data_IF_656431869712
#
_entry.id   IF_656431869712
#
_cell.length_a   1.000
_cell.length_b   1.000
_cell.length_c   1.000
_cell.angle_alpha   90.00
_cell.angle_beta   90.00
_cell.angle_gamma   90.00
#
_symmetry.space_group_name_H-M   'P 1'
#
loop_
_entity.id
_entity.type
_entity.pdbx_description
1 polymer ?
#
# COMPACT_ATOMS: atom_id res chain seq x y z
N UNK A 1 9.32 36.04 -9.37
CA UNK A 1 7.76 34.97 -9.23
C UNK A 1 7.50 34.72 -8.05
N UNK A 2 6.31 35.03 -7.27
CA UNK A 2 6.03 34.20 -6.27
C UNK A 2 6.22 33.01 -5.86
N UNK A 3 6.67 32.45 -4.72
CA UNK A 3 6.87 31.01 -4.63
C UNK A 3 5.30 30.10 -5.00
N UNK A 4 5.97 29.18 -6.23
CA UNK A 4 4.55 28.07 -6.40
C UNK A 4 4.64 27.16 -4.52
N UNK A 5 3.57 27.53 -3.98
CA UNK A 5 3.15 26.92 -2.82
C UNK A 5 3.23 25.45 -2.93
N UNK A 6 4.37 24.65 -2.97
CA UNK A 6 4.21 23.25 -2.99
C UNK A 6 4.05 22.56 -1.78
N UNK A 7 2.83 21.80 -1.59
CA UNK A 7 2.15 21.06 -0.41
C UNK A 7 2.47 19.37 -0.01
N UNK A 8 2.53 19.20 0.81
CA UNK A 8 2.65 17.21 1.40
C UNK A 8 1.25 17.37 2.09
N UNK A 9 1.15 16.14 2.04
CA UNK A 9 0.43 15.90 3.36
C UNK A 9 0.92 15.61 4.44
N UNK A 10 0.52 16.24 5.87
CA UNK A 10 0.55 16.28 7.24
C UNK A 10 0.58 14.43 7.64
N UNK A 11 1.68 13.71 7.15
CA UNK A 11 1.65 12.49 7.34
C UNK A 11 1.33 11.68 8.91
N UNK A 12 1.86 12.64 9.80
CA UNK A 12 1.45 12.38 11.72
C UNK A 12 -0.01 12.20 11.72
N UNK A 13 -0.83 13.21 10.61
CA UNK A 13 -2.61 13.04 10.97
C UNK A 13 -3.11 11.74 10.73
N UNK A 14 -2.60 10.88 9.51
CA UNK A 14 -3.02 9.76 8.73
C UNK A 14 -3.15 8.80 9.25
N UNK A 15 -4.09 7.89 9.33
CA UNK A 15 -4.16 6.91 10.01
C UNK A 15 -4.94 5.69 9.04
N UNK A 16 -4.80 4.37 9.54
CA UNK A 16 -4.82 3.24 8.19
C UNK A 16 -6.03 3.82 8.01
N UNK A 17 -6.81 3.24 6.88
CA UNK A 17 -8.04 2.94 6.46
C UNK A 17 -8.64 4.30 6.11
N UNK A 18 -7.54 5.74 6.43
CA UNK A 18 -7.73 6.80 5.56
C UNK A 18 -7.75 6.64 3.90
N UNK A 19 -8.65 7.50 3.26
CA UNK A 19 -8.42 7.23 1.65
C UNK A 19 -7.91 8.92 1.43
N UNK A 20 -7.20 8.54 0.48
CA UNK A 20 -6.85 10.22 0.06
C UNK A 20 -7.09 10.50 -1.44
N UNK A 21 -7.82 11.66 -1.85
CA UNK A 21 -8.39 11.74 -3.03
C UNK A 21 -7.65 12.87 -3.57
N UNK A 22 -7.42 12.75 -4.79
CA UNK A 22 -6.67 13.99 -5.65
C UNK A 22 -7.08 14.50 -6.75
N UNK A 23 -7.10 15.80 -6.83
CA UNK A 23 -7.23 16.29 -8.48
C UNK A 23 -5.82 16.85 -8.73
N UNK A 24 -4.98 16.36 -9.98
CA UNK A 24 -3.69 16.97 -9.73
C UNK A 24 -4.04 16.77 -11.70
N UNK A 25 -3.17 18.07 -12.18
CA UNK A 25 -3.83 18.22 -13.79
C UNK A 25 -2.88 17.60 -14.64
N UNK A 26 -1.86 17.12 -14.33
CA UNK A 26 -0.50 16.12 -14.59
C UNK A 26 -0.61 14.89 -15.36
N UNK A 27 -1.05 14.47 -13.57
CA UNK A 27 -0.93 12.99 -13.73
C UNK A 27 -1.95 12.00 -14.28
N UNK A 28 -2.79 11.82 -15.19
CA UNK A 28 -4.10 11.48 -15.49
C UNK A 28 -4.06 11.64 -17.41
N UNK A 29 -4.19 10.81 -17.96
CA UNK A 29 -4.90 11.04 -19.38
C UNK A 29 -5.81 11.56 -19.49
N UNK A 30 -5.63 12.00 -21.03
CA UNK A 30 -6.41 13.24 -21.39
C UNK A 30 -7.95 13.13 -21.45
N UNK A 31 -8.18 11.33 -21.90
CA UNK A 31 -9.75 10.79 -21.76
C UNK A 31 -10.35 10.46 -20.54
N UNK A 32 -9.32 9.91 -19.15
CA UNK A 32 -10.00 10.04 -18.24
C UNK A 32 -10.30 11.29 -17.21
N UNK A 33 -9.69 12.52 -17.42
CA UNK A 33 -10.33 13.89 -17.37
C UNK A 33 -11.14 14.69 -17.85
N UNK A 34 -11.40 14.05 -19.44
CA UNK A 34 -12.61 14.61 -19.81
C UNK A 34 -13.50 13.78 -19.51
N UNK A 35 -13.52 12.93 -19.11
CA UNK A 35 -14.73 11.54 -18.65
C UNK A 35 -15.05 11.86 -17.63
N UNK A 36 -14.47 12.61 -16.24
CA UNK A 36 -14.71 13.07 -15.09
C UNK A 36 -14.97 14.18 -14.60
N UNK A 37 -14.93 15.18 -15.57
CA UNK A 37 -15.38 16.45 -15.44
C UNK A 37 -13.95 17.54 -14.64
N UNK A 38 -13.20 16.60 -14.27
CA UNK A 38 -11.92 17.43 -13.46
C UNK A 38 -12.18 17.30 -12.16
N UNK A 39 -13.27 16.64 -11.32
CA UNK A 39 -13.59 17.36 -10.41
C UNK A 39 -12.45 16.32 -9.00
N UNK A 40 -12.26 15.40 -9.44
CA UNK A 40 -11.26 14.17 -8.53
C UNK A 40 -10.79 13.08 -9.70
N UNK A 41 -9.30 12.93 -9.73
CA UNK A 41 -8.52 12.39 -10.69
C UNK A 41 -8.27 11.02 -10.14
N UNK A 42 -7.85 10.72 -8.72
CA UNK A 42 -7.15 9.56 -8.26
C UNK A 42 -7.87 9.27 -7.04
N UNK A 43 -7.54 7.75 -6.41
CA UNK A 43 -7.69 7.63 -4.64
C UNK A 43 -6.76 6.77 -4.74
N UNK A 44 -6.57 6.81 -3.40
CA UNK A 44 -5.50 6.13 -2.67
C UNK A 44 -6.36 5.47 -0.98
N UNK A 45 -5.21 4.57 -0.60
CA UNK A 45 -5.82 4.37 0.19
C UNK A 45 -4.30 4.31 1.55
N UNK A 46 -4.20 4.66 2.79
CA UNK A 46 -3.31 4.71 3.66
C UNK A 46 -3.63 2.95 4.47
N UNK A 47 -2.25 2.69 4.72
CA UNK A 47 -2.42 0.96 4.65
C UNK A 47 -1.57 1.59 5.99
N UNK A 48 -0.67 2.05 6.59
CA UNK A 48 -0.16 1.76 7.81
C UNK A 48 0.18 3.74 7.58
N UNK A 49 1.45 4.25 8.45
CA UNK A 49 1.60 5.66 9.06
C UNK A 49 2.74 5.98 7.84
N UNK A 50 2.60 6.56 6.95
CA UNK A 50 2.77 7.06 5.41
C UNK A 50 3.10 6.48 4.73
N UNK A 51 2.46 5.16 4.68
CA UNK A 51 2.16 4.10 3.35
C UNK A 51 0.89 4.25 2.61
N UNK A 52 0.91 4.46 1.76
CA UNK A 52 0.09 4.14 0.88
C UNK A 52 -0.40 3.40 -0.21
N UNK A 53 -1.34 3.02 -0.49
CA UNK A 53 -1.83 1.57 -1.87
C UNK A 53 -2.79 2.40 -2.65
N UNK A 54 -1.99 2.46 -3.99
CA UNK A 54 -2.80 3.45 -5.49
C UNK A 54 -2.99 2.07 -6.09
N UNK A 55 -3.80 2.44 -7.36
CA UNK A 55 -3.38 1.99 -8.56
C UNK A 55 -3.11 2.60 -9.60
N UNK A 56 -2.36 2.97 -10.35
CA UNK A 56 -1.95 3.68 -11.47
C UNK A 56 -1.14 3.10 -13.07
N UNK A 57 -1.25 3.53 -14.13
CA UNK A 57 -0.52 2.58 -14.80
C UNK A 57 0.15 1.98 -14.83
N UNK A 58 1.29 1.81 -13.74
CA UNK A 58 2.27 0.49 -13.48
C UNK A 58 1.41 -0.41 -12.63
N UNK A 59 0.19 -0.13 -12.50
CA UNK A 59 -0.50 -1.55 -11.54
C UNK A 59 -0.94 -0.85 -9.78
N UNK A 60 -1.42 -1.83 -9.39
CA UNK A 60 -1.42 -1.45 -7.70
C UNK A 60 0.04 -1.28 -7.14
N UNK A 61 0.26 -0.35 -6.83
CA UNK A 61 1.64 -0.33 -6.04
C UNK A 61 1.34 0.56 -4.91
N UNK A 62 2.39 0.11 -3.63
CA UNK A 62 2.86 0.03 -2.20
C UNK A 62 3.76 2.36 -2.51
N UNK A 63 3.64 3.24 -1.95
CA UNK A 63 3.68 4.30 -2.23
C UNK A 63 4.04 5.19 -0.45
N UNK A 64 4.89 6.23 -0.66
CA UNK A 64 5.11 7.16 0.64
C UNK A 64 4.61 7.89 0.13
N UNK A 65 3.15 8.67 1.02
CA UNK A 65 2.88 9.62 1.02
C UNK A 65 3.48 10.79 1.47
N UNK A 66 4.65 10.96 1.80
CA UNK A 66 6.21 12.22 1.98
C UNK A 66 6.43 12.49 0.78
N UNK A 67 6.49 11.46 -0.35
CA UNK A 67 6.94 12.10 -1.66
C UNK A 67 6.00 12.12 -2.34
N UNK A 68 4.91 11.84 -2.41
CA UNK A 68 3.39 13.09 -2.90
C UNK A 68 3.47 14.60 -2.41
N UNK A 69 4.06 15.47 -3.70
CA UNK A 69 3.76 16.71 -3.72
C UNK A 69 2.91 17.52 -4.33
N UNK A 70 2.60 18.14 -3.63
CA UNK A 70 0.92 19.09 -4.52
C UNK A 70 1.26 20.69 -5.06
N UNK A 71 1.12 20.64 -6.13
CA UNK A 71 1.18 22.10 -6.70
C UNK A 71 0.10 22.92 -6.06
N UNK A 72 0.12 24.44 -6.28
CA UNK A 72 -1.35 25.38 -5.96
C UNK A 72 -2.67 24.62 -6.07
N UNK A 73 -2.14 24.37 -7.83
CA UNK A 73 -3.32 24.15 -8.27
C UNK A 73 -4.48 23.24 -7.95
N UNK A 74 -3.51 21.90 -7.06
CA UNK A 74 -3.66 20.83 -7.17
C UNK A 74 -4.94 20.89 -5.39
N UNK A 75 -5.52 19.72 -6.13
CA UNK A 75 -6.90 19.73 -5.03
C UNK A 75 -6.22 18.71 -4.42
N UNK A 76 -6.41 18.06 -2.70
CA UNK A 76 -6.32 17.19 -1.67
C UNK A 76 -7.09 16.73 -0.64
N UNK A 77 -8.24 15.92 -0.64
CA UNK A 77 -9.08 15.69 0.24
C UNK A 77 -8.44 14.53 1.24
N UNK A 78 -8.19 14.09 2.45
CA UNK A 78 -8.18 13.31 3.64
C UNK A 78 -9.32 12.59 3.88
N UNK A 79 -10.02 11.43 2.91
CA UNK A 79 -11.61 10.88 4.26
C UNK A 79 -11.59 10.03 5.32
N UNK A 80 -12.29 9.56 6.11
CA UNK A 80 -12.08 8.98 7.32
C UNK A 80 -13.64 8.50 7.51
N UNK A 81 -13.61 7.32 7.94
CA UNK A 81 -14.96 6.47 8.13
C UNK A 81 -15.63 7.54 9.73
N UNK A 82 -16.69 8.17 9.39
CA UNK A 82 -17.43 8.50 10.42
C UNK A 82 -17.57 7.47 11.93
N UNK A 83 -18.00 6.34 11.21
CA UNK A 83 -17.93 5.59 12.25
C UNK A 83 -16.79 4.17 12.22
N UNK A 84 -15.79 4.50 13.55
CA UNK A 84 -14.26 3.99 13.15
C UNK A 84 -14.80 2.10 12.75
N UNK A 85 -13.70 1.90 11.46
CA UNK A 85 -13.92 0.24 11.54
C UNK A 85 -13.57 -0.32 12.92
N UNK A 86 -14.43 -1.73 13.41
CA UNK A 86 -13.29 -2.71 14.40
C UNK A 86 -11.79 -2.72 13.60
N UNK A 87 -11.36 -3.47 14.88
CA UNK A 87 -9.81 -3.75 14.10
C UNK A 87 -9.56 -4.99 13.17
N UNK A 88 -10.67 -5.82 13.62
CA UNK A 88 -11.01 -6.89 12.43
C UNK A 88 -11.37 -6.59 11.17
N UNK A 89 -12.52 -5.50 10.94
CA UNK A 89 -12.59 -4.59 9.90
C UNK A 89 -11.70 -3.92 8.90
N UNK A 90 -10.51 -3.27 10.09
CA UNK A 90 -9.32 -2.85 9.28
C UNK A 90 -8.55 -3.43 9.18
N UNK A 91 -7.56 -4.62 9.89
CA UNK A 91 -7.45 -5.72 9.02
C UNK A 91 -7.23 -6.07 7.36
N UNK A 92 -9.09 -6.60 7.77
CA UNK A 92 -9.14 -7.03 6.30
C UNK A 92 -9.25 -6.19 5.00
N UNK A 93 -9.60 -4.56 4.96
CA UNK A 93 -9.30 -3.37 4.52
C UNK A 93 -7.51 -3.56 4.10
N UNK A 94 -6.79 -3.44 4.79
CA UNK A 94 -5.53 -3.11 5.05
C UNK A 94 -5.26 -4.44 4.55
N UNK A 95 -5.41 -5.70 4.37
CA UNK A 95 -4.55 -7.16 4.35
C UNK A 95 -5.63 -6.89 2.76
N UNK A 96 -6.81 -6.93 2.45
CA UNK A 96 -7.14 -6.58 0.58
C UNK A 96 -6.18 -6.05 -0.03
N UNK A 97 -6.13 -4.62 0.11
CA UNK A 97 -5.21 -3.79 -0.16
C UNK A 97 -3.56 -4.03 -0.28
N UNK A 98 -2.82 -4.79 0.36
CA UNK A 98 -1.67 -5.34 0.34
C UNK A 98 -1.78 -6.55 -0.59
N UNK A 99 -2.67 -7.58 -0.45
CA UNK A 99 -2.78 -8.25 -1.35
C UNK A 99 -2.79 -7.88 -2.95
N UNK A 100 -3.65 -7.22 -2.95
CA UNK A 100 -3.85 -6.51 -4.78
C UNK A 100 -2.65 -6.54 -5.11
N UNK A 101 -1.43 -5.56 -4.21
CA UNK A 101 -0.36 -4.92 -4.68
C UNK A 101 0.45 -6.13 -6.08
N UNK A 102 0.69 -5.19 -7.35
CA UNK A 102 0.95 -5.91 -8.74
C UNK A 102 -0.64 -6.18 -9.46
N UNK A 103 -1.64 -5.93 -9.45
CA UNK A 103 -2.26 -6.18 -9.74
C UNK A 103 -2.82 -4.99 -10.97
N UNK A 104 -2.81 -5.44 -12.46
CA UNK A 104 -2.70 -4.90 -13.74
C UNK A 104 -3.63 -3.49 -13.53
N UNK A 105 -3.36 -2.57 -13.91
CA UNK A 105 -4.52 -1.12 -14.20
C UNK A 105 -5.35 -1.60 -15.34
N UNK A 106 -6.57 -1.25 -15.61
CA UNK A 106 -7.61 -0.70 -16.04
C UNK A 106 -7.89 0.01 -16.72
N UNK A 107 -7.18 0.54 -17.50
CA UNK A 107 -7.88 1.87 -18.33
C UNK A 107 -9.16 2.25 -19.08
N UNK A 108 -9.28 0.93 -19.59
CA UNK A 108 -10.70 0.76 -20.39
C UNK A 108 -12.05 1.10 -19.32
N UNK A 109 -11.82 0.28 -17.92
CA UNK A 109 -12.59 0.46 -16.84
C UNK A 109 -12.98 1.38 -16.03
N UNK A 110 -11.94 2.08 -16.45
CA UNK A 110 -11.58 3.47 -15.70
C UNK A 110 -12.46 4.44 -15.97
N UNK A 111 -12.25 4.13 -17.99
CA UNK A 111 -13.29 5.01 -18.31
C UNK A 111 -14.77 4.49 -18.32
N UNK A 112 -14.66 3.63 -18.56
CA UNK A 112 -16.16 3.20 -18.19
C UNK A 112 -17.01 2.88 -17.00
N UNK A 113 -16.10 3.75 -16.05
CA UNK A 113 -16.95 4.16 -14.78
C UNK A 113 -17.17 5.53 -14.17
N UNK A 114 -16.99 6.06 -15.81
CA UNK A 114 -18.02 7.16 -16.08
C UNK A 114 -18.66 7.35 -17.04
N UNK A 115 -18.81 6.24 -17.33
CA UNK A 115 -19.77 5.64 -19.08
C UNK A 115 -20.95 5.22 -18.40
N UNK A 116 -22.43 5.71 -19.20
CA UNK A 116 -23.22 4.50 -19.09
C UNK A 116 -23.01 3.39 -19.94
N UNK A 117 -23.36 2.16 -20.20
CA UNK A 117 -23.33 0.99 -20.67
C UNK A 117 -22.84 -0.31 -20.06
N UNK A 118 -22.31 -1.22 -20.81
CA UNK A 118 -21.94 -2.73 -20.53
C UNK A 118 -20.70 -2.36 -19.67
N UNK A 119 -20.43 -2.82 -18.26
CA UNK A 119 -19.43 -2.70 -17.98
C UNK A 119 -19.02 -4.15 -17.22
N UNK A 120 -18.10 -4.89 -18.04
CA UNK A 120 -17.65 -6.05 -17.81
C UNK A 120 -16.67 -6.20 -16.13
N UNK A 121 -16.28 -6.97 -15.91
CA UNK A 121 -15.91 -7.22 -14.89
C UNK A 121 -14.37 -8.16 -14.93
N UNK A 122 -13.91 -8.03 -15.03
CA UNK A 122 -12.03 -7.88 -14.82
C UNK A 122 -11.00 -8.19 -13.49
N UNK A 123 -10.47 -8.60 -12.72
CA UNK A 123 -9.46 -8.92 -12.35
C UNK A 123 -8.75 -7.44 -11.84
N UNK A 124 -8.36 -7.21 -13.14
CA UNK A 124 -7.73 -5.64 -13.13
C UNK A 124 -8.19 -4.59 -12.38
N UNK A 125 -7.78 -3.39 -11.63
CA UNK A 125 -7.98 -2.45 -11.02
C UNK A 125 -8.05 -1.18 -11.34
N UNK A 126 -8.54 -0.10 -10.92
CA UNK A 126 -8.15 1.63 -11.19
C UNK A 126 -8.49 1.67 -9.59
N UNK A 127 -7.81 2.84 -9.13
CA UNK A 127 -7.52 3.95 -8.07
C UNK A 127 -8.93 3.54 -7.48
N UNK A 128 -10.28 3.98 -7.76
CA UNK A 128 -11.01 4.07 -7.04
C UNK A 128 -12.25 2.97 -6.75
N UNK A 129 -11.79 1.63 -7.66
CA UNK A 129 -12.40 0.83 -7.49
C UNK A 129 -11.29 -0.35 -6.44
N UNK A 130 -9.85 0.51 -6.50
CA UNK A 130 -8.98 -0.57 -5.67
C UNK A 130 -9.64 -0.13 -4.29
N UNK A 131 -9.86 0.58 -3.85
CA UNK A 131 -10.32 1.51 -2.37
C UNK A 131 -11.78 0.81 -2.26
N UNK A 132 -12.87 0.60 -3.36
CA UNK A 132 -14.23 0.43 -3.27
C UNK A 132 -14.14 -0.93 -2.57
N UNK A 133 -13.10 -1.77 -3.58
CA UNK A 133 -13.13 -3.12 -3.19
C UNK A 133 -12.65 -3.23 -1.66
N UNK A 134 -11.70 -3.04 -1.43
CA UNK A 134 -11.41 -3.06 -0.13
C UNK A 134 -12.22 -2.46 1.17
N UNK A 135 -12.91 -2.25 0.91
CA UNK A 135 -13.63 -1.40 1.98
C UNK A 135 -14.72 -2.28 2.29
N UNK A 136 -15.79 -3.26 1.06
CA UNK A 136 -16.24 -3.89 0.39
C UNK A 136 -15.74 -5.10 1.17
N UNK A 137 -14.45 -5.90 0.77
CA UNK A 137 -14.38 -6.96 1.51
C UNK A 137 -14.57 -7.40 2.90
N UNK A 138 -14.45 -5.94 3.64
CA UNK A 138 -14.91 -5.91 5.44
C UNK A 138 -16.20 -5.19 5.73
N UNK A 139 -17.38 -5.76 4.25
CA UNK A 139 -18.29 -5.35 4.35
C UNK A 139 -19.25 -3.77 4.73
N UNK A 140 -17.88 -2.98 4.18
CA UNK A 140 -18.09 -1.38 4.87
C UNK A 140 -18.46 -1.14 2.70
N UNK A 141 -20.00 -0.87 2.84
CA UNK A 141 -20.08 -0.22 1.02
C UNK A 141 -19.96 1.03 1.11
N UNK A 142 -18.94 2.05 0.54
CA UNK A 142 -18.69 3.08 0.47
C UNK A 142 -19.18 3.75 -1.01
N UNK A 143 -19.71 3.01 -1.67
CA UNK A 143 -20.70 2.92 -2.72
C UNK A 143 -21.66 1.65 -3.38
N UNK A 144 -22.64 2.35 -3.99
CA UNK A 144 -23.49 0.98 -4.74
C UNK A 144 -22.71 -0.10 -5.35
N UNK A 145 -21.85 0.14 -6.21
CA UNK A 145 -21.00 -0.79 -6.69
C UNK A 145 -19.54 0.03 -6.84
N UNK A 146 -19.33 -1.09 -5.77
CA UNK A 146 -17.44 -1.25 -6.12
C UNK A 146 -16.44 -1.61 -7.54
N UNK A 147 -16.99 -2.15 -7.99
CA UNK A 147 -16.29 -2.16 -9.16
C UNK A 147 -16.47 -1.19 -10.24
N UNK A 148 -17.54 -0.11 -10.27
CA UNK A 148 -17.42 1.04 -11.36
C UNK A 148 -18.08 1.84 -10.51
N UNK A 149 -17.45 2.47 -9.73
CA UNK A 149 -17.56 4.00 -9.37
C UNK A 149 -16.27 4.93 -9.11
N UNK A 150 -16.18 6.22 -9.51
CA UNK A 150 -15.71 7.25 -9.34
C UNK A 150 -15.08 7.55 -7.84
N UNK A 151 -13.75 8.23 -7.93
CA UNK A 151 -13.43 8.96 -7.23
C UNK A 151 -14.17 10.17 -6.05
N UNK A 152 -15.18 10.66 -7.18
CA UNK A 152 -16.33 11.62 -6.70
C UNK A 152 -17.33 10.86 -5.88
N UNK A 153 -17.70 9.77 -6.58
CA UNK A 153 -18.45 9.13 -5.62
C UNK A 153 -18.38 8.42 -4.37
N UNK A 154 -17.00 8.08 -3.93
CA UNK A 154 -16.25 7.65 -2.66
C UNK A 154 -16.53 8.93 -1.73
N UNK A 155 -16.03 9.99 -2.35
CA UNK A 155 -16.18 12.02 -1.67
C UNK A 155 -17.55 11.81 -1.30
N UNK A 156 -18.82 10.98 -1.79
CA UNK A 156 -19.89 11.80 -1.56
C UNK A 156 -20.78 10.52 -0.96
N UNK A 157 -19.49 9.82 -0.01
CA UNK A 157 -19.77 8.55 0.53
C UNK A 157 -21.16 9.08 1.68
N UNK A 158 -22.00 8.92 2.18
CA UNK A 158 -22.32 9.66 4.12
C UNK A 158 -21.77 8.81 4.47
N UNK A 159 -21.23 7.50 4.91
CA UNK A 159 -19.87 6.88 5.47
C UNK A 159 -18.70 7.57 5.68
N UNK A 160 -18.53 8.66 4.93
CA UNK A 160 -17.09 9.31 5.19
C UNK A 160 -17.30 10.55 5.31
N UNK A 161 -15.98 11.31 6.39
CA UNK A 161 -15.78 12.77 6.70
C UNK A 161 -14.84 13.11 6.04
N UNK A 162 -14.64 14.03 5.31
CA UNK A 162 -13.42 15.49 5.43
C UNK A 162 -13.02 15.76 6.39
N UNK A 163 -11.54 15.30 6.31
CA UNK A 163 -10.72 15.70 7.09
C UNK A 163 -9.92 17.23 7.35
N UNK A 164 -10.08 17.66 8.16
CA UNK A 164 -9.67 19.65 7.75
C UNK A 164 -8.04 19.36 7.94
N UNK A 165 -7.41 20.41 7.10
CA UNK A 165 -6.37 21.08 7.60
C UNK A 165 -5.03 20.05 7.13
N UNK A 166 -5.26 19.29 6.52
CA UNK A 166 -4.38 17.67 5.89
C UNK A 166 -2.94 17.93 5.09
N UNK A 167 -2.97 19.51 4.38
CA UNK A 167 -1.78 19.48 4.43
C UNK A 167 -1.00 20.87 4.96
N UNK A 168 0.51 20.76 4.75
CA UNK A 168 1.05 21.53 5.05
C UNK A 168 2.55 22.10 3.82
N UNK A 169 2.50 23.59 3.73
CA UNK A 169 3.54 24.10 2.68
C UNK A 169 5.20 23.35 2.89
N UNK A 170 5.58 23.15 1.82
CA UNK A 170 6.77 22.80 2.70
C UNK A 170 7.75 24.22 2.04
N UNK A 171 8.99 24.35 2.82
CA UNK A 171 10.44 25.49 2.42
C UNK A 171 11.27 24.60 0.99
N UNK A 172 11.96 25.58 0.50
CA UNK A 172 12.58 25.70 -0.83
C UNK A 172 13.90 24.66 -0.38
N UNK A 173 14.05 24.68 0.90
CA UNK A 173 15.39 24.35 1.59
C UNK A 173 14.83 22.67 1.67
N UNK A 174 13.68 22.11 2.32
CA UNK A 174 13.20 20.78 2.29
C UNK A 174 12.77 20.03 1.06
N UNK A 175 12.22 20.98 -0.14
CA UNK A 175 12.21 20.62 -0.74
C UNK A 175 13.76 20.14 -1.69
N UNK A 176 14.62 20.78 -1.39
CA UNK A 176 15.95 20.30 -2.38
C UNK A 176 16.59 19.34 -1.74
N UNK A 177 16.49 19.08 -0.51
CA UNK A 177 16.82 18.15 0.35
C UNK A 177 16.20 16.87 0.16
N UNK A 178 14.63 16.90 -0.26
CA UNK A 178 13.94 15.62 -0.18
C UNK A 178 14.30 14.81 -2.16
N UNK A 179 14.76 16.24 -2.80
CA UNK A 179 14.88 15.62 -4.11
C UNK A 179 16.27 14.88 -4.17
N UNK A 180 17.08 15.13 -3.44
CA UNK A 180 17.92 13.98 -3.40
C UNK A 180 17.66 13.01 -2.54
N UNK A 181 17.45 12.89 -1.64
CA UNK A 181 17.29 11.23 -1.49
C UNK A 181 16.98 10.26 -2.23
N UNK A 182 17.35 9.07 -2.01
CA UNK A 182 17.32 7.74 -2.83
C UNK A 182 15.92 7.06 -2.68
N UNK A 183 15.76 6.89 -3.83
CA UNK A 183 14.02 6.23 -4.06
C UNK A 183 13.51 4.70 -3.63
N UNK A 184 14.21 4.07 -2.64
CA UNK A 184 14.10 2.46 -2.87
C UNK A 184 12.94 1.65 -2.51
N UNK A 185 11.58 2.82 -2.86
CA UNK A 185 10.21 2.43 -2.90
C UNK A 185 10.12 2.38 -4.47
N UNK A 186 10.50 3.06 -5.19
CA UNK A 186 10.59 2.94 -6.53
C UNK A 186 11.52 1.73 -7.34
N UNK A 187 12.44 1.90 -7.12
CA UNK A 187 13.16 0.45 -6.98
C UNK A 187 12.52 -0.86 -6.92
N UNK A 188 11.52 -1.23 -5.51
CA UNK A 188 10.88 -2.33 -5.83
C UNK A 188 9.83 -2.47 -5.91
N UNK A 189 9.31 -1.54 -6.58
CA UNK A 189 8.37 -1.33 -7.65
C UNK A 189 8.80 -1.21 -8.94
N UNK A 190 9.37 -0.99 -9.30
CA UNK A 190 10.21 -1.96 -10.76
C UNK A 190 10.79 -3.02 -10.95
N UNK A 191 11.34 -3.85 -9.54
CA UNK A 191 11.71 -5.11 -9.69
C UNK A 191 10.41 -6.21 -9.38
N UNK A 192 9.32 -5.66 -8.40
CA UNK A 192 7.75 -6.07 -8.34
C UNK A 192 7.84 -6.28 -10.23
N UNK A 193 7.58 -5.14 -10.23
CA UNK A 193 6.55 -5.40 -12.18
C UNK A 193 7.44 -6.22 -12.67
N UNK A 194 8.61 -6.55 -12.87
CA UNK A 194 9.73 -7.07 -13.70
C UNK A 194 9.43 -8.33 -13.46
N UNK A 195 8.70 -8.98 -11.69
CA UNK A 195 8.95 -10.38 -11.67
C UNK A 195 7.25 -11.04 -11.84
N UNK A 196 6.32 -10.04 -11.91
CA UNK A 196 5.50 -10.51 -12.19
C UNK A 196 4.98 -10.15 -13.72
N UNK A 197 5.90 -9.30 -14.49
CA UNK A 197 5.91 -9.47 -16.09
C UNK A 197 6.47 -11.01 -16.76
N UNK A 198 7.20 -11.36 -16.01
CA UNK A 198 7.66 -12.67 -16.39
C UNK A 198 6.93 -13.78 -15.89
N UNK A 199 5.93 -13.91 -15.01
CA UNK A 199 5.25 -14.67 -14.46
C UNK A 199 4.27 -14.53 -15.77
N UNK A 200 3.63 -13.83 -16.08
CA UNK A 200 2.67 -13.51 -16.95
C UNK A 200 2.98 -13.76 -18.21
N UNK A 201 4.46 -14.22 -18.72
CA UNK A 201 4.64 -15.11 -19.56
C UNK A 201 4.37 -16.24 -19.68
N UNK A 202 4.49 -17.23 -18.41
CA UNK A 202 4.13 -18.40 -18.23
C UNK A 202 2.63 -18.63 -18.17
N UNK A 203 1.75 -17.82 -17.23
CA UNK A 203 0.01 -17.46 -17.43
C UNK A 203 0.07 -16.09 -17.21
N UNK A 204 -0.62 -15.59 -18.27
CA UNK A 204 -1.16 -14.60 -18.56
C UNK A 204 -2.57 -14.37 -17.42
N UNK A 205 -2.79 -14.86 -17.13
CA UNK A 205 -4.06 -14.28 -15.56
C UNK A 205 -3.51 -14.18 -14.27
N UNK A 206 -2.16 -14.47 -14.36
CA UNK A 206 -1.53 -13.73 -13.15
C UNK A 206 -1.99 -12.02 -13.11
N UNK A 207 -2.18 -11.49 -12.04
CA UNK A 207 -2.52 -10.20 -11.60
C UNK A 207 -1.43 -9.33 -10.43
N UNK A 208 -1.20 -10.23 -9.49
CA UNK A 208 -0.90 -10.15 -8.41
C UNK A 208 0.25 -11.15 -7.85
N UNK A 209 1.10 -10.49 -6.46
CA UNK A 209 1.38 -12.13 -5.64
C UNK A 209 1.14 -12.87 -5.19
N UNK A 210 0.14 -12.66 -4.99
CA UNK A 210 -1.24 -14.36 -4.47
C UNK A 210 -1.16 -15.14 -5.36
N UNK A 211 -1.83 -14.19 -6.97
CA UNK A 211 -1.51 -15.18 -8.11
C UNK A 211 -0.67 -16.26 -8.49
N UNK A 212 0.49 -15.36 -8.54
CA UNK A 212 2.48 -16.01 -8.44
C UNK A 212 2.30 -17.11 -7.57
N UNK A 213 2.30 -17.10 -6.14
CA UNK A 213 2.42 -18.05 -5.37
C UNK A 213 1.22 -19.11 -5.44
N UNK A 214 0.57 -19.14 -6.28
CA UNK A 214 -1.27 -19.92 -6.31
C UNK A 214 -0.41 -20.40 -7.40
N UNK A 215 0.33 -20.00 -8.76
CA UNK A 215 0.63 -20.97 -9.55
C UNK A 215 1.79 -21.74 -9.67
N UNK A 216 2.57 -20.99 -8.92
CA UNK A 216 4.48 -22.23 -8.13
C UNK A 216 3.91 -23.03 -7.68
N UNK A 217 2.91 -23.30 -6.47
CA UNK A 217 2.53 -24.27 -5.91
C UNK A 217 1.25 -25.35 -7.15
N UNK A 218 0.57 -24.91 -7.90
CA UNK A 218 0.03 -25.20 -8.94
C UNK A 218 0.50 -26.09 -10.29
N UNK A 219 1.92 -25.08 -10.69
CA UNK A 219 2.94 -26.09 -12.13
C UNK A 219 3.80 -25.60 -11.28
N UNK A 220 4.60 -26.89 -9.94
CA UNK A 220 5.58 -26.78 -9.81
C UNK A 220 7.07 -27.01 -10.66
N UNK A 221 6.90 -27.04 -12.00
CA UNK A 221 7.67 -27.15 -12.89
C UNK A 221 8.36 -26.38 -13.45
N UNK A 222 7.35 -24.90 -13.35
CA UNK A 222 7.52 -23.19 -13.03
C UNK A 222 8.43 -22.83 -11.80
N UNK A 223 8.68 -23.44 -11.09
CA UNK A 223 9.47 -23.35 -9.93
C UNK A 223 10.81 -22.64 -10.22
N UNK A 224 11.94 -23.62 -11.32
CA UNK A 224 13.16 -22.97 -11.11
C UNK A 224 13.46 -21.61 -12.11
N UNK A 225 12.60 -21.68 -12.86
CA UNK A 225 12.48 -20.37 -13.55
C UNK A 225 11.69 -18.87 -13.01
N UNK A 226 10.91 -19.30 -11.88
CA UNK A 226 10.48 -18.44 -11.01
C UNK A 226 11.45 -18.19 -10.43
N UNK A 227 12.08 -18.72 -9.37
CA UNK A 227 13.25 -18.61 -8.44
C UNK A 227 14.10 -18.14 -9.30
N UNK A 228 14.87 -18.40 -10.84
CA UNK A 228 15.93 -16.90 -11.39
C UNK A 228 15.33 -16.14 -11.21
N UNK A 229 14.24 -15.72 -11.96
CA UNK A 229 13.71 -14.34 -12.08
C UNK A 229 14.09 -13.39 -10.74
N UNK A 230 13.34 -14.45 -9.39
CA UNK A 230 13.52 -13.46 -8.23
C UNK A 230 14.96 -12.96 -8.06
N UNK A 231 15.82 -13.88 -8.63
CA UNK A 231 17.25 -14.16 -8.45
C UNK A 231 18.20 -12.65 -9.12
N UNK A 232 17.64 -12.61 -10.45
CA UNK A 232 18.27 -12.31 -11.14
C UNK A 232 17.80 -10.42 -11.14
N UNK A 233 16.12 -10.68 -11.12
CA UNK A 233 15.75 -9.53 -10.94
C UNK A 233 16.34 -8.35 -9.74
N UNK A 234 17.14 -8.86 -8.77
CA UNK A 234 17.64 -8.23 -7.55
C UNK A 234 16.42 -7.79 -6.04
N UNK A 235 15.42 -8.36 -6.64
CA UNK A 235 14.86 -8.76 -5.27
C UNK A 235 15.02 -9.16 -3.75
N UNK A 236 15.77 -10.20 -3.98
CA UNK A 236 16.61 -10.94 -2.92
C UNK A 236 18.07 -10.16 -2.74
N UNK A 237 18.01 -9.04 -2.98
CA UNK A 237 19.16 -8.24 -2.54
C UNK A 237 19.10 -6.46 -2.55
N UNK A 238 17.41 -6.46 -2.93
CA UNK A 238 16.77 -4.81 -2.04
C UNK A 238 17.79 -4.49 -0.14
N UNK A 239 17.34 -5.38 0.25
CA UNK A 239 17.67 -5.36 1.43
C UNK A 239 19.54 -4.87 1.62
N UNK A 240 19.98 -4.82 0.80
CA UNK A 240 21.76 -4.56 0.69
C UNK A 240 21.95 -2.72 0.71
N UNK A 241 20.90 -2.42 0.08
CA UNK A 241 20.77 -1.00 -0.39
C UNK A 241 20.10 -0.35 0.89
N UNK A 242 19.22 -0.90 1.21
CA UNK A 242 19.03 0.01 2.90
C UNK A 242 20.01 -0.02 3.76
N UNK A 243 20.84 -1.23 3.81
CA UNK A 243 21.49 -1.29 4.82
C UNK A 243 22.73 -0.25 4.52
N UNK A 244 23.03 -0.64 3.49
CA UNK A 244 24.51 0.55 3.09
C UNK A 244 24.15 2.03 3.48
N UNK A 245 22.78 2.26 3.85
CA UNK A 245 22.47 4.14 3.94
C UNK A 245 21.37 3.82 5.70
N UNK A 246 20.98 2.96 5.85
CA UNK A 246 20.84 2.79 7.07
C UNK A 246 21.22 1.50 7.81
N UNK A 247 22.20 1.46 8.28
CA UNK A 247 23.27 0.28 9.14
C UNK A 247 22.07 0.05 10.56
N UNK A 248 21.95 0.81 11.24
CA UNK A 248 21.24 0.90 12.09
C UNK A 248 19.83 0.37 12.79
N UNK A 249 18.95 0.12 11.32
CA UNK A 249 17.56 -0.82 10.70
C UNK A 249 18.15 -2.12 11.46
N UNK A 250 19.35 -2.25 11.22
CA UNK A 250 19.96 -3.93 11.18
C UNK A 250 20.43 -4.41 12.41
N UNK A 251 21.01 -3.43 12.80
CA UNK A 251 22.45 -3.27 13.68
C UNK A 251 21.98 -2.86 14.85
N UNK A 252 21.59 -3.28 16.20
CA UNK A 252 21.29 -2.83 17.42
C UNK A 252 22.36 -1.81 18.31
N UNK A 253 24.17 -2.03 17.89
CA UNK A 253 24.79 -1.33 18.51
C UNK A 253 25.06 0.08 17.69
N UNK A 254 24.97 -0.19 16.59
CA UNK A 254 24.56 1.01 15.49
C UNK A 254 23.54 1.81 15.81
N UNK A 255 22.43 1.02 16.06
CA UNK A 255 21.24 2.00 16.47
C UNK A 255 21.34 2.95 17.79
N UNK A 256 22.04 2.35 18.94
CA UNK A 256 22.29 2.84 20.16
C UNK A 256 23.79 3.89 19.89
N UNK A 257 24.56 3.66 19.31
CA UNK A 257 25.45 4.59 19.18
C UNK A 257 24.99 5.89 18.17
N UNK A 258 24.17 5.49 17.44
CA UNK A 258 23.54 6.85 16.61
C UNK A 258 22.81 8.13 17.73
N UNK A 259 23.30 9.35 17.40
CA UNK A 259 22.86 10.41 17.89
C UNK A 259 21.60 10.81 17.59
N UNK A 260 20.84 11.05 18.63
CA UNK A 260 19.45 10.97 19.04
C UNK A 260 19.17 11.45 17.05
N UNK A 261 18.40 10.36 16.85
CA UNK A 261 17.31 10.60 15.22
C UNK A 261 16.31 11.79 16.66
N UNK A 262 16.62 12.47 16.97
CA UNK A 262 15.10 13.62 17.34
C UNK A 262 14.75 14.07 15.69
N UNK A 263 13.06 13.04 15.36
CA UNK A 263 12.46 13.99 14.25
C UNK A 263 12.27 15.18 14.56
N UNK A 264 12.86 15.75 13.38
CA UNK A 264 13.04 17.18 13.05
C UNK A 264 11.32 17.48 13.50
N UNK A 265 11.78 18.43 14.79
CA UNK A 265 10.67 18.73 15.64
C UNK A 265 9.02 19.28 14.43
N UNK A 266 8.28 18.10 14.94
CA UNK A 266 6.67 18.90 14.73
C UNK A 266 6.97 19.72 15.71
N UNK A 267 6.49 21.06 15.70
CA UNK A 267 6.24 22.19 16.02
C UNK A 267 5.54 21.91 17.44
N UNK A 268 6.36 22.59 18.55
CA UNK A 268 5.29 22.10 19.96
C UNK A 268 4.51 23.10 20.31
N UNK A 269 3.61 22.25 20.92
CA UNK A 269 2.21 22.57 22.26
C UNK A 269 1.65 21.29 22.68
N UNK A 270 2.15 20.34 23.36
CA UNK A 270 1.36 19.84 24.32
C UNK A 270 1.90 19.75 25.59
N UNK A 271 0.79 20.26 26.86
CA UNK A 271 1.64 19.91 27.62
C UNK A 271 1.91 18.54 28.49
N UNK A 272 2.64 18.69 29.16
CA UNK A 272 3.22 17.00 29.62
C UNK A 272 2.26 17.08 30.93
N UNK A 273 1.49 15.07 30.41
CA UNK A 273 1.71 15.01 32.21
C UNK A 273 2.12 14.11 32.64
N UNK A 274 2.61 13.06 33.82
CA UNK A 274 3.46 12.86 34.14
C UNK A 274 2.64 10.99 34.22
N UNK A 275 3.79 10.58 33.48
CA UNK A 275 3.28 9.05 33.31
C UNK A 275 3.77 8.49 34.94
N UNK A 276 2.76 7.66 35.65
CA UNK A 276 3.02 6.71 36.58
C UNK A 276 3.28 5.57 36.53
N UNK A 277 4.24 5.40 37.22
CA UNK A 277 5.04 3.95 37.30
C UNK A 277 3.92 2.85 37.24
N UNK A 278 4.46 1.63 36.28
CA UNK A 278 4.35 0.14 36.07
C UNK A 278 5.85 -0.38 35.38
N UNK A 279 5.75 -1.62 36.46
CA UNK A 279 6.60 -2.28 36.66
C UNK A 279 6.89 -3.19 35.19
N UNK A 280 7.89 -3.75 34.21
CA UNK A 280 8.18 -4.61 33.19
C UNK A 280 7.67 -5.56 33.17
N UNK A 281 6.71 -6.73 32.74
CA UNK A 281 6.18 -7.97 32.64
C UNK A 281 7.19 -8.15 31.54
N UNK A 282 8.23 -9.43 32.20
CA UNK A 282 9.10 -9.53 31.07
C UNK A 282 8.67 -10.89 30.51
N UNK A 283 8.91 -11.02 29.06
CA UNK A 283 7.97 -11.73 28.43
C UNK A 283 9.56 -12.83 27.84
N UNK A 284 8.80 -14.25 28.60
CA UNK A 284 9.74 -15.08 28.32
C UNK A 284 9.80 -15.51 26.98
N UNK A 285 11.13 -15.63 26.55
CA UNK A 285 11.51 -16.05 25.06
C UNK A 285 11.61 -17.99 25.25
N UNK A 286 10.75 -18.75 24.45
CA UNK A 286 10.59 -20.04 24.41
C UNK A 286 11.94 -20.51 23.37
N UNK A 287 13.14 -21.36 24.37
CA UNK A 287 13.91 -21.98 23.84
C UNK A 287 13.68 -22.98 22.88
N UNK A 288 13.94 -22.62 21.69
CA UNK A 288 13.92 -24.16 20.49
C UNK A 288 15.17 -25.00 20.72
N UNK A 289 15.72 -25.91 21.31
CA UNK A 289 16.36 -26.71 21.33
C UNK A 289 16.36 -27.37 20.28
N UNK A 290 17.34 -27.98 18.97
CA UNK A 290 17.52 -28.89 18.19
C UNK A 290 18.36 -29.98 18.96
N UNK A 291 17.62 -31.53 18.72
CA UNK A 291 18.48 -32.37 18.92
C UNK A 291 17.99 -33.19 18.10
N UNK A 292 19.30 -33.54 17.52
CA UNK A 292 19.33 -34.67 16.24
C UNK A 292 19.08 -35.99 16.54
N UNK A 293 18.05 -36.66 16.46
CA UNK A 293 18.19 -37.98 15.92
C UNK A 293 16.52 -38.85 15.42
N UNK A 294 16.28 -39.41 14.72
CA UNK A 294 15.43 -40.87 15.10
C UNK A 294 14.26 -40.73 13.77
N UNK A 295 14.48 -41.44 12.77
CA UNK A 295 13.28 -42.22 12.13
C UNK A 295 11.98 -42.44 12.18
N UNK A 296 11.17 -42.36 12.24
CA UNK A 296 9.89 -43.18 11.90
C UNK A 296 9.13 -43.14 10.85
N UNK A 297 9.23 -43.97 9.43
CA UNK A 297 8.29 -45.38 9.12
C UNK A 297 7.38 -45.95 10.30
N UNK A 298 5.95 -46.11 9.89
CA UNK A 298 5.63 -47.32 9.81
C UNK A 298 3.87 -46.68 9.35
N UNK A 299 3.20 -47.11 8.58
CA UNK A 299 2.28 -47.88 7.85
C UNK A 299 0.95 -48.05 8.56
N UNK A 300 0.10 -47.28 8.07
CA UNK A 300 -1.47 -48.34 7.48
C UNK A 300 -2.01 -48.64 9.17
N UNK A 301 -3.58 -48.16 8.56
CA UNK A 301 -4.38 -49.07 9.45
C UNK A 301 -6.12 -48.45 9.52
N UNK A 302 -6.55 -48.26 8.39
CA UNK A 302 -8.18 -48.10 7.89
C UNK A 302 -8.78 -49.47 8.91
N UNK A 303 -10.22 -48.96 9.89
CA UNK A 303 -11.18 -50.06 9.10
C UNK A 303 -12.79 -49.00 9.03
N UNK A 304 -13.27 -49.16 7.97
CA UNK A 304 -14.88 -48.57 8.05
C UNK A 304 -16.17 -49.58 8.01
N UNK A 305 -16.97 -49.05 8.58
CA UNK A 305 -18.41 -49.60 8.31
C UNK A 305 -18.65 -50.54 9.31
N UNK A 306 -20.29 -49.49 9.98
CA UNK A 306 -21.45 -49.78 10.45
C UNK A 306 -21.94 -51.22 10.98
N UNK A 307 -22.32 -50.86 11.86
CA UNK A 307 -23.87 -51.36 12.24
C UNK A 307 -24.96 -50.17 13.13
#
# INVERSE_FOLDING_TARGET
MPDEQTRRIKVELLMPGDIILTASRGKVSKAIRLATKGQVSHAMICVQHGSIVDSTDDGVQAHNIQRELYGPDDHVTVLRLRLPPSDLQLGIIIDFARAEIGTRYSKSEAVRSVLSGPKPRTRQLFCSRLVARAFTSAGIHLVADADYCTPGQIRRSPLLAELPVMTEVLSSAELAAWAKRPNPIADMQEIQNRILTAARRLDPSVENFSDLDQIVQDHPEWDEEIARVYRESGYLDLWRADFAINPWHYDLDIWRRAPDLTPIRASSNIASAPFGNSTPVACASPSISFTTSGLWRRTAGRPLRNS
#
